data_IF_815708183137
#
_entry.id   IF_815708183137
#
_cell.length_a   1.000
_cell.length_b   1.000
_cell.length_c   1.000
_cell.angle_alpha   90.00
_cell.angle_beta   90.00
_cell.angle_gamma   90.00
#
_symmetry.space_group_name_H-M   'P 1'
#
loop_
_entity.id
_entity.type
_entity.pdbx_description
1 polymer ?
#
# COMPACT_ATOMS: atom_id res chain seq x y z
N UNK A 1 67.88 -76.18 -48.49
CA UNK A 1 66.88 -76.95 -48.69
C UNK A 1 65.60 -76.30 -47.97
N UNK A 2 64.59 -76.24 -49.42
CA UNK A 2 63.47 -76.75 -49.56
C UNK A 2 62.43 -76.06 -48.37
N UNK A 3 61.09 -75.45 -48.85
CA UNK A 3 60.28 -74.75 -49.88
C UNK A 3 58.79 -74.83 -49.37
N UNK A 4 57.82 -73.74 -49.76
CA UNK A 4 56.56 -73.70 -50.12
C UNK A 4 55.86 -73.01 -49.34
N UNK A 5 54.74 -72.46 -49.29
CA UNK A 5 53.56 -72.03 -50.24
C UNK A 5 52.81 -70.90 -49.22
N UNK A 6 52.52 -69.84 -49.72
CA UNK A 6 50.78 -69.99 -50.38
C UNK A 6 50.35 -68.53 -49.94
N UNK A 7 49.41 -68.08 -50.42
CA UNK A 7 48.80 -66.51 -50.22
C UNK A 7 47.30 -66.80 -49.37
N UNK A 8 47.00 -65.16 -48.97
CA UNK A 8 45.93 -64.46 -49.81
C UNK A 8 45.40 -63.22 -48.85
N UNK A 9 44.72 -62.27 -49.89
CA UNK A 9 44.22 -61.27 -49.96
C UNK A 9 44.10 -59.92 -49.08
N UNK A 10 43.87 -59.16 -49.78
CA UNK A 10 43.97 -57.66 -49.87
C UNK A 10 42.66 -57.28 -48.92
N UNK A 11 42.90 -56.02 -47.84
CA UNK A 11 41.73 -55.12 -47.86
C UNK A 11 42.18 -54.13 -47.08
N UNK A 12 42.18 -52.56 -47.49
CA UNK A 12 42.86 -51.20 -47.57
C UNK A 12 41.64 -50.79 -46.60
N UNK A 13 42.06 -50.02 -45.43
CA UNK A 13 41.41 -49.22 -44.35
C UNK A 13 41.87 -47.88 -44.73
N UNK A 14 41.45 -46.71 -45.31
CA UNK A 14 41.93 -45.56 -44.91
C UNK A 14 41.77 -45.03 -43.54
N UNK A 15 42.94 -44.51 -43.17
CA UNK A 15 42.97 -43.32 -41.76
C UNK A 15 42.89 -41.78 -42.17
N UNK A 16 41.68 -41.69 -42.04
CA UNK A 16 41.17 -40.46 -41.56
C UNK A 16 41.30 -39.61 -40.62
N UNK A 17 42.18 -38.12 -41.30
CA UNK A 17 42.95 -37.20 -40.16
C UNK A 17 41.57 -37.00 -39.48
N UNK A 18 42.02 -36.53 -37.86
CA UNK A 18 41.33 -36.21 -37.40
C UNK A 18 41.91 -34.59 -36.66
N UNK A 19 40.84 -34.04 -36.83
CA UNK A 19 41.12 -32.58 -36.12
C UNK A 19 41.40 -31.95 -34.69
N UNK A 20 42.53 -31.34 -34.77
CA UNK A 20 42.22 -31.28 -32.86
C UNK A 20 41.45 -30.48 -32.79
N UNK A 21 40.59 -30.91 -31.17
CA UNK A 21 39.39 -30.07 -31.00
C UNK A 21 39.88 -29.34 -29.67
N UNK A 22 39.72 -28.00 -30.07
CA UNK A 22 39.77 -26.89 -28.52
C UNK A 22 39.33 -27.00 -27.62
N UNK A 23 39.44 -27.18 -26.39
CA UNK A 23 38.98 -27.32 -25.37
C UNK A 23 37.80 -26.28 -25.31
N UNK A 24 36.22 -26.06 -25.13
CA UNK A 24 35.46 -25.61 -25.40
C UNK A 24 35.77 -25.28 -23.71
N UNK A 25 35.77 -23.24 -23.34
CA UNK A 25 35.61 -22.50 -22.57
C UNK A 25 34.10 -22.78 -21.60
N UNK A 26 34.07 -23.73 -20.95
CA UNK A 26 32.92 -23.59 -20.27
C UNK A 26 32.26 -21.83 -19.37
N UNK A 27 31.39 -21.69 -20.20
CA UNK A 27 30.63 -20.05 -19.96
C UNK A 27 29.78 -19.97 -18.57
N UNK A 28 30.36 -20.09 -17.33
CA UNK A 28 30.06 -20.15 -16.48
C UNK A 28 29.40 -19.05 -16.02
N UNK A 29 27.64 -19.03 -16.40
CA UNK A 29 26.45 -18.13 -15.76
C UNK A 29 26.59 -17.76 -14.48
N UNK A 30 27.86 -17.03 -14.05
CA UNK A 30 27.45 -16.94 -12.63
C UNK A 30 26.34 -16.42 -12.13
N UNK A 31 25.30 -17.10 -10.73
CA UNK A 31 24.11 -16.78 -10.43
C UNK A 31 24.73 -15.74 -9.63
N UNK A 32 24.25 -14.43 -10.21
CA UNK A 32 25.14 -12.94 -8.90
C UNK A 32 23.34 -13.45 -7.99
N UNK A 33 23.82 -14.26 -7.03
CA UNK A 33 23.50 -13.99 -5.63
C UNK A 33 23.07 -12.31 -5.57
N UNK A 34 21.40 -11.79 -5.75
CA UNK A 34 21.23 -11.00 -5.19
C UNK A 34 21.08 -11.01 -3.68
N UNK A 35 22.56 -10.15 -3.30
CA UNK A 35 22.36 -9.22 -1.75
C UNK A 35 21.93 -7.95 -1.74
N UNK A 36 20.81 -7.71 -1.25
CA UNK A 36 19.75 -7.28 -0.75
C UNK A 36 20.49 -6.74 0.53
N UNK A 37 20.90 -5.75 0.31
CA UNK A 37 21.54 -5.14 1.88
C UNK A 37 20.66 -3.91 2.29
N UNK A 38 19.38 -4.58 2.86
CA UNK A 38 18.89 -3.97 3.95
C UNK A 38 19.37 -3.01 4.70
N UNK A 39 19.24 -1.72 4.25
CA UNK A 39 19.75 -0.70 5.59
C UNK A 39 18.55 -0.67 6.56
N UNK A 40 19.10 -0.71 7.88
CA UNK A 40 18.17 -1.22 9.22
C UNK A 40 16.50 -0.74 8.70
N UNK A 41 15.80 -1.73 8.25
CA UNK A 41 14.79 -1.19 7.77
C UNK A 41 14.06 -1.45 9.22
N UNK A 42 13.17 -0.11 9.45
CA UNK A 42 12.27 0.01 10.18
C UNK A 42 11.03 -0.68 9.79
N UNK A 43 10.17 -1.13 10.61
CA UNK A 43 9.21 -2.06 9.99
C UNK A 43 8.42 -1.75 9.25
N UNK A 44 8.09 -2.15 8.02
CA UNK A 44 6.39 -1.45 7.05
C UNK A 44 5.91 -0.81 8.40
N UNK A 45 4.99 0.54 7.84
CA UNK A 45 3.89 0.88 8.91
C UNK A 45 2.91 -0.11 8.39
N UNK A 46 2.54 -0.56 7.56
CA UNK A 46 1.33 -1.24 7.22
C UNK A 46 1.87 -2.37 8.21
N UNK A 47 0.92 -3.47 8.97
CA UNK A 47 1.34 -4.41 9.86
C UNK A 47 1.69 -4.30 11.28
N UNK A 48 1.88 -2.87 11.39
CA UNK A 48 2.49 -2.51 12.64
C UNK A 48 1.14 -1.26 13.42
N UNK A 49 1.79 -1.18 14.88
CA UNK A 49 0.98 -0.31 15.42
C UNK A 49 0.90 1.12 14.92
N UNK A 50 0.35 2.22 14.49
CA UNK A 50 0.01 3.26 13.59
C UNK A 50 0.65 4.21 14.51
N UNK A 51 2.17 5.07 14.35
CA UNK A 51 2.33 6.34 15.57
C UNK A 51 1.30 6.88 15.58
N UNK A 52 1.14 6.86 17.35
CA UNK A 52 0.57 7.94 18.25
C UNK A 52 0.87 9.73 18.40
N UNK A 53 -0.33 10.12 17.95
CA UNK A 53 -0.17 11.62 18.17
C UNK A 53 -1.35 12.08 18.59
N UNK A 54 -0.82 13.48 19.37
CA UNK A 54 -1.21 14.71 19.94
C UNK A 54 -1.31 15.72 19.36
N UNK A 55 -2.30 16.33 18.52
CA UNK A 55 -2.39 17.52 18.24
C UNK A 55 -3.33 18.21 18.42
N UNK A 56 -3.50 19.41 17.99
CA UNK A 56 -4.81 20.42 17.51
C UNK A 56 -5.59 20.03 16.64
N UNK A 57 -6.85 19.89 16.36
CA UNK A 57 -7.61 20.20 15.23
C UNK A 57 -8.90 21.24 15.39
N UNK A 58 -9.42 21.29 14.17
CA UNK A 58 -10.95 21.89 14.07
C UNK A 58 -11.95 20.91 13.66
N UNK A 59 -13.14 21.09 14.74
CA UNK A 59 -14.20 20.28 14.06
C UNK A 59 -15.57 20.77 14.65
N UNK A 60 -16.34 21.05 14.21
CA UNK A 60 -17.41 22.10 14.39
C UNK A 60 -17.36 23.34 14.88
N UNK A 61 -16.27 23.75 13.38
CA UNK A 61 -15.88 25.33 13.88
C UNK A 61 -15.00 25.39 15.35
N UNK A 62 -14.41 24.38 16.11
CA UNK A 62 -13.83 25.08 17.45
C UNK A 62 -12.51 24.19 17.56
N UNK A 63 -11.67 24.78 18.25
CA UNK A 63 -10.82 23.75 18.39
C UNK A 63 -10.50 22.75 19.52
N UNK A 64 -9.86 21.89 18.93
CA UNK A 64 -10.34 20.67 19.60
C UNK A 64 -8.43 20.22 19.74
N UNK A 65 -8.34 19.22 21.24
CA UNK A 65 -6.95 18.36 21.28
C UNK A 65 -7.54 17.33 20.52
N UNK A 66 -6.78 16.52 19.45
CA UNK A 66 -7.24 14.85 19.35
C UNK A 66 -5.95 13.67 19.21
N UNK A 67 -6.26 12.53 20.03
CA UNK A 67 -4.92 11.43 20.70
C UNK A 67 -5.75 10.80 19.55
N UNK A 68 -4.88 10.58 18.76
CA UNK A 68 -4.88 8.72 17.83
C UNK A 68 -5.11 7.71 18.54
N UNK A 69 -4.83 7.44 19.56
CA UNK A 69 -5.24 6.55 20.43
C UNK A 69 -6.58 6.12 21.22
N UNK A 70 -7.31 7.30 21.17
CA UNK A 70 -8.66 7.68 21.97
C UNK A 70 -9.47 6.70 20.82
N UNK A 71 -9.29 6.95 19.96
CA UNK A 71 -10.00 5.92 18.49
C UNK A 71 -10.32 4.71 18.92
N UNK A 72 -9.39 3.81 19.57
CA UNK A 72 -8.94 2.18 19.90
C UNK A 72 -10.58 2.16 20.06
N UNK A 73 -10.98 0.31 19.29
CA UNK A 73 -12.57 0.02 19.77
C UNK A 73 -13.34 0.68 18.31
N UNK A 74 -12.68 1.74 17.44
CA UNK A 74 -13.08 2.28 16.07
C UNK A 74 -12.03 1.77 14.78
N UNK A 75 -12.24 1.94 13.84
CA UNK A 75 -11.75 2.26 12.51
C UNK A 75 -11.16 3.53 11.98
N UNK A 76 -9.89 3.78 12.02
CA UNK A 76 -9.67 5.14 11.74
C UNK A 76 -9.42 5.16 9.89
N UNK A 77 -9.94 6.34 9.20
CA UNK A 77 -9.23 6.62 7.88
C UNK A 77 -8.67 7.55 8.25
N UNK A 78 -7.44 7.75 8.51
CA UNK A 78 -6.30 8.70 8.41
C UNK A 78 -5.60 9.26 6.96
N UNK A 79 -5.88 10.53 6.58
CA UNK A 79 -5.73 10.85 5.60
C UNK A 79 -5.24 12.19 5.66
N UNK A 80 -3.55 12.24 4.87
CA UNK A 80 -2.31 13.54 4.56
C UNK A 80 -3.20 13.97 3.30
N UNK A 81 -2.61 15.52 3.36
CA UNK A 81 -3.34 16.71 2.02
C UNK A 81 -2.06 17.36 2.33
N UNK A 82 -1.41 17.82 0.91
CA UNK A 82 -0.73 18.93 1.09
C UNK A 82 -0.60 19.88 2.03
N UNK A 83 -1.66 21.15 1.59
CA UNK A 83 -1.91 21.95 1.43
C UNK A 83 -3.41 22.49 1.49
N UNK A 84 -3.70 23.50 2.61
CA UNK A 84 -4.84 24.22 2.59
C UNK A 84 -4.67 25.37 1.53
N UNK A 85 -6.16 25.67 0.87
CA UNK A 85 -6.49 26.76 0.08
C UNK A 85 -5.64 26.20 -1.80
N UNK A 86 -5.64 25.08 -1.54
CA UNK A 86 -5.70 24.43 -3.01
C UNK A 86 -6.37 23.99 -3.62
N UNK A 87 -6.15 23.20 -4.80
CA UNK A 87 -6.88 22.79 -5.78
C UNK A 87 -7.87 21.21 -5.57
N UNK A 88 -6.99 20.40 -5.36
CA UNK A 88 -7.31 18.94 -5.23
C UNK A 88 -7.57 18.66 -4.16
N UNK A 89 -6.96 19.46 -3.23
CA UNK A 89 -7.65 19.06 -1.60
C UNK A 89 -8.64 18.97 -1.12
N UNK A 90 -9.34 20.09 -1.76
CA UNK A 90 -11.10 20.22 -1.39
C UNK A 90 -11.72 19.88 -1.54
N UNK A 91 -11.49 18.81 -2.97
CA UNK A 91 -12.51 18.00 -3.39
C UNK A 91 -12.35 16.48 -2.63
N UNK A 92 -11.16 16.14 -2.17
CA UNK A 92 -10.88 14.83 -0.92
C UNK A 92 -11.73 15.12 -0.11
N UNK A 93 -11.25 16.50 0.82
CA UNK A 93 -11.74 16.66 1.80
C UNK A 93 -13.22 16.76 2.22
N UNK A 94 -14.01 17.61 0.75
CA UNK A 94 -15.61 17.70 0.93
C UNK A 94 -15.72 15.88 0.08
N UNK A 95 -15.49 15.31 -0.67
CA UNK A 95 -15.71 13.90 -0.93
C UNK A 95 -15.85 13.37 0.70
N UNK A 96 -14.97 12.84 1.13
CA UNK A 96 -15.04 11.89 2.33
C UNK A 96 -16.03 12.72 3.15
N UNK A 97 -16.50 14.14 3.69
CA UNK A 97 -17.40 15.03 4.27
C UNK A 97 -18.39 14.10 3.85
N UNK A 98 -18.82 14.58 2.63
CA UNK A 98 -20.36 14.13 2.20
C UNK A 98 -21.22 13.05 2.82
N UNK A 99 -19.87 12.13 2.41
CA UNK A 99 -20.03 10.46 2.85
C UNK A 99 -19.57 10.22 3.67
N UNK A 100 -19.06 10.96 5.30
CA UNK A 100 -18.85 10.06 6.15
C UNK A 100 -20.03 9.30 7.00
N UNK A 101 -21.43 9.52 6.58
CA UNK A 101 -22.06 8.59 7.16
C UNK A 101 -22.05 7.40 6.86
N UNK A 102 -21.47 7.05 5.35
CA UNK A 102 -21.98 5.86 4.81
C UNK A 102 -20.15 4.91 6.02
N UNK A 103 -18.97 5.62 6.55
CA UNK A 103 -17.90 5.24 7.13
C UNK A 103 -18.30 5.22 8.38
N UNK A 104 -18.89 6.38 9.85
CA UNK A 104 -19.70 6.14 10.23
C UNK A 104 -20.52 5.20 10.71
N UNK A 105 -21.25 4.46 10.02
CA UNK A 105 -22.42 3.26 10.22
C UNK A 105 -21.36 2.34 9.89
N UNK A 106 -20.27 2.06 9.51
CA UNK A 106 -19.35 0.78 9.40
C UNK A 106 -18.68 1.07 11.11
N UNK A 107 -18.66 1.58 11.84
CA UNK A 107 -17.75 2.09 13.06
C UNK A 107 -16.60 2.43 12.60
N UNK A 108 -16.53 3.87 11.58
CA UNK A 108 -14.98 3.79 11.59
C UNK A 108 -15.29 5.45 11.70
N UNK A 109 -14.26 5.96 11.93
CA UNK A 109 -13.92 7.66 11.78
C UNK A 109 -13.08 7.53 10.58
N UNK A 110 -13.01 9.34 10.53
CA UNK A 110 -11.99 9.97 9.38
C UNK A 110 -11.67 11.07 9.94
N UNK A 111 -9.98 11.20 9.91
CA UNK A 111 -8.72 12.16 10.22
C UNK A 111 -8.91 13.14 8.80
N UNK A 112 -8.46 14.31 8.64
CA UNK A 112 -7.68 14.67 7.48
C UNK A 112 -6.51 15.64 8.27
N UNK A 113 -5.62 15.16 7.75
CA UNK A 113 -4.10 15.71 7.86
C UNK A 113 -3.00 16.87 7.37
N UNK A 114 -2.91 18.44 7.37
CA UNK A 114 -1.91 18.84 6.95
C UNK A 114 -0.86 19.48 7.70
N UNK A 115 0.10 19.96 7.13
CA UNK A 115 0.84 20.59 7.92
C UNK A 115 0.67 22.16 8.39
N UNK A 116 -0.35 22.64 7.78
CA UNK A 116 -1.24 24.15 8.01
C UNK A 116 -1.33 24.13 9.43
N UNK A 117 -1.81 25.50 9.56
CA UNK A 117 -2.18 25.38 11.44
C UNK A 117 -3.75 25.31 11.45
N UNK A 118 -4.09 25.34 12.87
CA UNK A 118 -5.80 25.35 12.99
C UNK A 118 -6.48 26.49 12.52
N UNK A 119 -5.85 27.44 13.19
CA UNK A 119 -6.33 29.01 12.13
C UNK A 119 -6.48 28.77 10.33
N UNK A 120 -5.75 28.46 10.19
CA UNK A 120 -5.47 27.79 8.52
C UNK A 120 -6.61 27.47 8.16
N UNK A 121 -6.97 25.83 8.84
CA UNK A 121 -7.96 25.16 8.77
C UNK A 121 -9.41 25.66 9.29
N UNK A 122 -9.35 26.46 10.32
CA UNK A 122 -10.69 27.30 10.20
C UNK A 122 -11.51 28.13 9.19
N UNK A 123 -10.08 29.22 9.15
CA UNK A 123 -10.71 30.13 8.07
C UNK A 123 -10.94 29.42 6.74
N UNK A 124 -10.64 27.96 6.36
CA UNK A 124 -10.82 27.34 5.01
C UNK A 124 -11.94 26.72 5.55
N UNK A 125 -12.43 26.12 5.93
CA UNK A 125 -13.86 25.42 6.72
C UNK A 125 -15.07 26.67 6.52
N UNK A 126 -14.31 27.88 6.93
CA UNK A 126 -15.14 29.06 6.77
C UNK A 126 -15.44 29.83 5.22
N UNK A 127 -14.60 29.37 4.35
CA UNK A 127 -14.29 29.33 3.02
C UNK A 127 -15.62 29.11 3.04
N UNK A 128 -16.73 29.73 1.57
CA UNK A 128 -17.87 28.63 0.51
C UNK A 128 -17.08 27.78 -0.29
N UNK A 129 -17.53 26.45 -0.67
CA UNK A 129 -16.96 25.53 -1.31
C UNK A 129 -16.79 26.08 -3.28
N UNK A 130 -17.93 27.07 -3.31
CA UNK A 130 -17.80 27.50 -4.70
C UNK A 130 -16.70 28.86 -4.60
N UNK A 131 -15.94 29.03 -3.84
CA UNK A 131 -14.88 29.84 -3.98
C UNK A 131 -13.25 29.17 -3.00
N UNK A 132 -14.10 27.55 -3.50
CA UNK A 132 -12.31 26.47 -2.94
C UNK A 132 -12.36 26.10 -1.39
N UNK A 133 -13.45 26.86 -1.06
CA UNK A 133 -13.37 26.46 0.41
C UNK A 133 -13.85 25.22 1.17
N UNK A 134 -14.26 24.88 1.73
CA UNK A 134 -14.44 23.60 2.56
C UNK A 134 -15.99 23.49 2.86
N UNK A 135 -16.48 24.53 3.56
CA UNK A 135 -17.62 24.49 4.56
C UNK A 135 -17.80 23.44 5.69
N UNK A 136 -18.75 23.07 5.97
CA UNK A 136 -18.94 22.44 7.32
C UNK A 136 -18.64 21.02 6.91
N UNK A 137 -17.57 20.44 7.79
CA UNK A 137 -17.13 19.23 7.71
C UNK A 137 -17.48 18.59 8.85
N UNK A 138 -17.90 17.01 8.43
CA UNK A 138 -18.48 16.01 9.40
C UNK A 138 -17.51 15.63 10.03
N UNK A 139 -16.04 15.57 10.10
CA UNK A 139 -15.04 15.18 11.19
C UNK A 139 -14.13 16.28 10.81
N UNK A 140 -12.91 15.83 11.72
CA UNK A 140 -12.03 17.13 11.92
C UNK A 140 -10.38 16.98 11.29
N UNK A 141 -9.99 18.14 11.05
CA UNK A 141 -9.05 18.58 10.58
C UNK A 141 -7.70 18.62 11.79
N UNK A 142 -6.81 17.88 11.43
CA UNK A 142 -5.47 17.87 12.16
C UNK A 142 -4.18 19.10 11.69
N UNK A 143 -4.02 19.57 12.64
CA UNK A 143 -2.65 20.75 12.28
C UNK A 143 -1.49 20.17 12.94
N UNK A 144 -0.71 19.49 11.95
CA UNK A 144 0.31 19.01 11.73
C UNK A 144 1.75 19.82 11.84
N UNK A 145 1.86 21.20 12.55
CA UNK A 145 2.47 22.70 11.98
C UNK A 145 3.84 22.12 12.94
N UNK A 146 4.31 20.61 13.10
CA UNK A 146 5.60 20.99 13.54
C UNK A 146 6.37 19.55 12.33
N UNK A 147 5.13 18.92 11.47
CA UNK A 147 5.24 18.07 10.65
C UNK A 147 5.64 16.81 10.91
N UNK A 148 5.46 16.40 12.36
CA UNK A 148 5.88 15.09 13.26
C UNK A 148 5.44 14.36 12.67
N UNK A 149 3.95 14.24 12.81
CA UNK A 149 2.54 13.31 12.08
C UNK A 149 3.08 13.16 11.02
N UNK A 150 3.28 13.30 9.74
CA UNK A 150 3.57 13.81 8.32
C UNK A 150 4.58 12.75 8.33
N UNK A 151 6.01 13.02 9.23
CA UNK A 151 6.85 12.31 9.19
C UNK A 151 7.38 11.06 9.43
N UNK A 152 6.64 10.44 10.85
CA UNK A 152 6.41 9.78 11.50
C UNK A 152 5.42 8.33 10.39
N UNK A 153 4.62 9.16 9.71
CA UNK A 153 3.96 8.48 8.46
C UNK A 153 5.05 8.25 7.59
N UNK A 154 5.54 8.81 7.16
CA UNK A 154 6.59 8.58 6.24
C UNK A 154 6.12 9.51 4.87
N UNK A 155 5.14 10.23 4.62
CA UNK A 155 4.51 11.37 3.86
C UNK A 155 4.89 12.75 3.89
N UNK A 156 5.78 13.06 4.21
CA UNK A 156 6.71 14.37 3.94
C UNK A 156 7.34 14.24 3.58
N UNK A 157 7.44 15.45 2.32
CA UNK A 157 8.57 15.72 1.25
C UNK A 157 9.51 16.38 2.00
N UNK A 158 10.57 16.91 1.15
CA UNK A 158 11.59 17.79 1.64
C UNK A 158 11.11 19.04 1.25
N UNK A 159 10.18 19.41 0.53
CA UNK A 159 9.68 20.99 0.17
C UNK A 159 8.76 21.34 1.41
N UNK A 160 8.50 20.21 2.53
CA UNK A 160 7.78 20.67 3.65
C UNK A 160 6.21 20.33 3.68
N UNK A 161 5.80 19.45 2.68
CA UNK A 161 4.24 19.21 2.81
C UNK A 161 4.03 17.72 2.85
N UNK A 162 2.58 17.64 2.83
CA UNK A 162 2.34 15.78 2.96
C UNK A 162 2.43 15.72 1.29
N UNK A 163 2.81 14.03 0.78
CA UNK A 163 2.56 13.19 0.20
C UNK A 163 0.63 12.93 0.21
N UNK A 164 0.00 13.11 -0.80
CA UNK A 164 -1.43 12.25 -0.99
C UNK A 164 -1.59 10.91 0.24
N UNK A 165 -1.01 10.59 1.31
CA UNK A 165 -0.95 9.16 1.85
C UNK A 165 -2.64 9.53 2.87
N UNK A 166 -2.93 7.82 2.63
CA UNK A 166 -4.33 7.59 3.46
C UNK A 166 -3.86 6.11 3.94
N UNK A 167 -4.45 5.98 5.31
CA UNK A 167 -3.62 4.73 6.37
C UNK A 167 -5.25 4.33 6.93
N UNK A 168 -5.97 3.05 6.77
CA UNK A 168 -6.56 2.67 7.37
C UNK A 168 -6.25 1.87 8.23
N UNK A 169 -6.74 1.97 10.27
CA UNK A 169 -5.96 1.83 10.94
C UNK A 169 -7.37 1.20 11.74
N UNK A 170 -7.27 -0.37 11.85
CA UNK A 170 -8.36 -0.73 12.72
C UNK A 170 -8.15 -0.36 13.96
N UNK A 171 -9.14 -1.80 15.15
CA UNK A 171 -9.80 -0.87 16.21
C UNK A 171 -8.32 -1.19 17.22
N UNK A 172 -7.85 -1.98 17.20
CA UNK A 172 -6.39 -2.61 18.05
C UNK A 172 -5.23 -1.22 17.18
N UNK A 173 -5.26 -0.61 16.44
CA UNK A 173 -4.48 0.48 16.20
C UNK A 173 -3.58 0.17 15.28
N UNK A 174 -3.78 -1.04 14.37
CA UNK A 174 -2.45 -1.05 13.24
C UNK A 174 -2.89 -0.55 12.38
N UNK A 175 -1.81 -0.64 11.95
CA UNK A 175 -2.08 -0.15 9.77
C UNK A 175 -2.85 -1.37 9.28
N UNK A 176 -3.50 -1.45 8.62
CA UNK A 176 -3.82 -2.76 7.86
C UNK A 176 -3.81 -2.27 6.20
N UNK A 177 -3.59 -0.74 5.93
CA UNK A 177 -3.78 -0.28 4.42
C UNK A 177 -3.05 1.10 4.58
N UNK A 178 -2.54 1.17 3.05
CA UNK A 178 -1.98 2.65 2.71
C UNK A 178 -2.18 2.69 1.47
N UNK A 179 -2.13 3.92 1.08
CA UNK A 179 -2.62 4.22 -0.30
C UNK A 179 -1.95 5.84 -0.35
N UNK A 180 -0.68 5.62 -1.12
CA UNK A 180 -0.24 7.41 -1.05
C UNK A 180 0.48 7.40 -2.31
N UNK A 181 -0.86 8.85 -2.67
CA UNK A 181 -0.74 9.47 -4.03
C UNK A 181 0.42 10.43 -4.16
N UNK A 182 0.81 10.83 -5.35
CA UNK A 182 1.61 12.39 -5.85
C UNK A 182 0.56 13.10 -5.62
N UNK A 183 1.52 14.35 -5.58
CA UNK A 183 0.71 15.24 -5.41
C UNK A 183 -0.69 15.63 -7.25
N UNK A 184 -0.46 15.57 -8.06
CA UNK A 184 -1.58 15.76 -8.94
C UNK A 184 -2.53 14.97 -9.53
N UNK A 185 -2.99 14.18 -8.71
CA UNK A 185 -4.05 13.53 -8.66
C UNK A 185 -4.96 12.75 -7.30
N UNK A 186 -5.81 12.76 -7.22
CA UNK A 186 -6.60 12.53 -6.20
C UNK A 186 -7.00 10.83 -6.02
N UNK A 187 -7.40 10.81 -4.34
CA UNK A 187 -7.73 9.66 -3.87
C UNK A 187 -9.25 9.20 -4.75
N UNK A 188 -9.36 7.41 -4.47
CA UNK A 188 -11.03 7.34 -4.47
C UNK A 188 -11.55 7.07 -3.11
N UNK A 189 -12.73 7.69 -2.87
CA UNK A 189 -13.56 6.98 -1.29
C UNK A 189 -14.06 6.02 -1.22
N UNK A 190 -14.44 5.65 -2.83
CA UNK A 190 -15.03 4.28 -2.88
C UNK A 190 -14.21 3.11 -2.78
N UNK A 191 -13.09 3.20 -3.61
CA UNK A 191 -11.81 2.54 -2.50
C UNK A 191 -11.26 2.29 -1.82
N UNK A 192 -11.21 3.25 -1.02
CA UNK A 192 -10.86 3.71 0.44
C UNK A 192 -12.29 2.94 1.48
N UNK A 193 -13.67 2.70 1.02
CA UNK A 193 -14.38 2.05 1.43
C UNK A 193 -14.36 0.67 1.31
N UNK A 194 -14.30 -0.19 -0.07
CA UNK A 194 -13.94 -1.29 -0.07
C UNK A 194 -13.20 -1.63 0.26
N UNK A 195 -11.78 -1.40 0.62
CA UNK A 195 -10.64 -1.44 1.09
C UNK A 195 -11.39 -2.22 2.69
N UNK A 196 -11.78 -0.97 3.28
CA UNK A 196 -12.52 -0.99 4.47
C UNK A 196 -13.30 -2.42 5.25
N UNK A 197 -13.93 -2.37 4.05
CA UNK A 197 -15.15 -3.43 4.30
C UNK A 197 -14.45 -4.79 4.01
N UNK A 198 -13.09 -4.91 3.08
CA UNK A 198 -12.75 -6.16 3.16
C UNK A 198 -11.80 -6.27 4.36
N UNK A 199 -11.28 -5.47 4.80
CA UNK A 199 -10.62 -5.50 6.46
C UNK A 199 -11.37 -6.17 7.33
N UNK A 200 -12.51 -5.54 7.92
CA UNK A 200 -13.53 -5.72 8.61
C UNK A 200 -14.34 -6.80 8.02
N UNK A 201 -13.95 -7.48 6.93
CA UNK A 201 -14.82 -8.67 6.81
C UNK A 201 -13.72 -10.26 7.05
N UNK A 202 -12.85 -9.60 7.12
CA UNK A 202 -11.77 -10.61 6.61
C UNK A 202 -11.72 -10.76 8.71
N UNK A 203 -11.30 -9.88 9.52
CA UNK A 203 -11.32 -10.17 11.01
C UNK A 203 -12.72 -10.30 11.23
N UNK A 204 -13.72 -10.37 10.85
CA UNK A 204 -14.68 -11.20 11.54
C UNK A 204 -14.81 -12.79 10.68
N UNK A 205 -14.41 -13.24 9.88
CA UNK A 205 -14.48 -13.90 9.23
C UNK A 205 -12.53 -14.53 9.13
N UNK A 206 -12.04 -15.09 10.50
CA UNK A 206 -10.83 -15.42 10.57
C UNK A 206 -10.54 -16.41 9.52
N UNK A 207 -11.01 -17.28 9.19
CA UNK A 207 -10.61 -18.55 7.99
C UNK A 207 -10.84 -18.32 6.59
N UNK A 208 -11.06 -16.86 6.42
CA UNK A 208 -11.55 -16.19 4.41
C UNK A 208 -10.45 -15.30 4.34
N UNK A 209 -10.10 -15.07 3.57
CA UNK A 209 -9.55 -14.24 2.23
C UNK A 209 -10.44 -13.62 1.51
N UNK A 210 -10.73 -12.34 1.06
CA UNK A 210 -10.86 -11.21 0.15
C UNK A 210 -9.77 -11.58 -1.01
N UNK A 211 -10.35 -11.66 -2.40
CA UNK A 211 -9.90 -11.84 -3.57
C UNK A 211 -9.52 -10.36 -4.35
N UNK A 212 -8.94 -10.69 -5.24
CA UNK A 212 -8.77 -9.31 -6.27
C UNK A 212 -10.17 -8.51 -6.47
N UNK A 213 -10.10 -6.96 -6.43
CA UNK A 213 -11.31 -6.32 -6.77
C UNK A 213 -12.56 -6.52 -5.57
N UNK A 214 -12.57 -7.52 -4.52
CA UNK A 214 -13.65 -7.98 -3.89
C UNK A 214 -14.68 -6.82 -3.32
N UNK A 215 -16.05 -6.80 -3.24
CA UNK A 215 -16.76 -6.16 -2.49
C UNK A 215 -17.87 -7.13 -1.79
N UNK A 216 -18.37 -6.28 -1.08
CA UNK A 216 -19.68 -7.29 0.11
C UNK A 216 -20.42 -7.96 -1.14
N UNK A 217 -20.71 -9.24 -0.78
CA UNK A 217 -21.66 -9.68 -1.29
C UNK A 217 -20.79 -11.15 -2.25
N UNK A 218 -19.55 -10.55 -2.75
CA UNK A 218 -18.05 -11.28 -3.88
C UNK A 218 -17.69 -12.79 -2.61
N UNK A 219 -17.93 -14.08 -3.15
CA UNK A 219 -17.17 -15.05 -3.10
C UNK A 219 -15.95 -14.40 -2.48
N UNK A 220 -15.88 -15.40 -1.42
CA UNK A 220 -14.35 -14.95 -0.74
C UNK A 220 -13.43 -16.80 -1.00
N UNK A 221 -12.31 -16.76 -0.11
CA UNK A 221 -11.66 -17.92 -0.38
C UNK A 221 -11.07 -18.64 1.17
N UNK A 222 -10.94 -19.77 1.47
CA UNK A 222 -10.00 -19.97 2.55
C UNK A 222 -8.50 -19.76 2.87
N UNK A 223 -7.71 -19.84 3.10
CA UNK A 223 -6.06 -19.71 3.15
C UNK A 223 -5.67 -21.00 3.13
N UNK A 224 -6.63 -22.20 2.54
CA UNK A 224 -5.53 -23.26 2.82
C UNK A 224 -5.43 -24.00 1.07
N UNK A 225 -4.49 -24.67 0.83
CA UNK A 225 -4.50 -25.10 -0.28
C UNK A 225 -5.53 -26.38 -0.93
N UNK A 226 -6.57 -26.37 0.03
CA UNK A 226 -7.68 -27.65 -0.28
C UNK A 226 -8.55 -27.14 -0.15
N UNK A 227 -9.15 -26.08 0.72
CA UNK A 227 -10.10 -25.17 0.90
C UNK A 227 -10.20 -24.70 -0.55
N UNK A 228 -8.85 -23.78 -1.03
CA UNK A 228 -9.09 -22.50 -1.82
C UNK A 228 -9.82 -22.85 -2.82
N UNK A 229 -9.58 -24.71 -3.16
CA UNK A 229 -10.06 -25.18 -4.36
C UNK A 229 -11.48 -25.21 -4.66
N UNK A 230 -12.21 -24.69 -3.13
CA UNK A 230 -14.13 -24.76 -3.97
C UNK A 230 -13.59 -23.01 -4.71
N UNK A 231 -13.24 -21.90 -3.91
CA UNK A 231 -13.48 -20.43 -4.85
C UNK A 231 -12.91 -21.09 -6.46
N UNK A 232 -11.59 -21.44 -6.72
CA UNK A 232 -11.08 -21.72 -7.90
C UNK A 232 -12.16 -22.82 -9.03
N UNK A 233 -12.63 -23.55 -8.56
CA UNK A 233 -13.59 -24.41 -9.19
C UNK A 233 -15.30 -23.59 -9.81
N UNK A 234 -15.22 -22.28 -9.07
CA UNK A 234 -16.59 -21.27 -9.38
C UNK A 234 -16.70 -20.28 -9.94
N UNK A 235 -15.17 -19.61 -9.88
CA UNK A 235 -15.15 -18.65 -10.77
C UNK A 235 -14.75 -18.93 -11.92
#
# INVERSE_FOLDING_TARGET
>A
MAALQSASRSSAVAFSRQARVAPRVASSVARRNLVVRASHAEKPLVGSVAPDFKAQAVFDQEFQEITLSKYRGKYVVLFFYPLDFTFVCPTEITAFSDRYKEFKDINTEVLGVSVDSQFTHLAWIQTDRKEGGLGDLNYPLVADLKKEISKAYGVLTEDGISLRGLFIIDKEGVVQHATINNLAFGRSVDETKRVLQAIQYVQSNPDEVCPAGWKPGDKTMKPDPKGSKEYFAAV
#
